data_IF_334334438723
#
_entry.id   IF_334334438723
#
_cell.length_a   1.000
_cell.length_b   1.000
_cell.length_c   1.000
_cell.angle_alpha   90.00
_cell.angle_beta   90.00
_cell.angle_gamma   90.00
#
_symmetry.space_group_name_H-M   'P 1'
#
loop_
_entity.id
_entity.type
_entity.pdbx_description
1 polymer ?
#
# COMPACT_ATOMS: atom_id res chain seq x y z
N UNK A 1 2.57 16.71 -2.65
CA UNK A 1 3.24 15.85 -2.03
C UNK A 1 2.71 14.89 -0.93
N UNK A 2 2.51 15.91 -0.19
CA UNK A 2 1.65 15.45 0.78
C UNK A 2 0.77 14.71 0.85
N UNK A 3 -0.16 15.02 0.08
CA UNK A 3 -1.26 14.37 -0.79
C UNK A 3 -1.10 12.54 -0.93
N UNK A 4 -0.17 12.52 -1.55
CA UNK A 4 0.55 11.31 -2.57
C UNK A 4 0.75 10.39 -1.08
N UNK A 5 1.72 11.12 -0.31
CA UNK A 5 2.44 10.35 1.26
C UNK A 5 0.64 9.96 2.27
N UNK A 6 -0.29 10.52 1.83
CA UNK A 6 -1.43 10.57 3.12
C UNK A 6 -2.16 9.42 2.21
N UNK A 7 -2.00 9.21 0.60
CA UNK A 7 -2.73 8.07 0.10
C UNK A 7 -1.86 6.87 0.03
N UNK A 8 -0.39 6.80 0.08
CA UNK A 8 0.76 5.81 0.77
C UNK A 8 0.81 5.01 2.36
N UNK A 9 -0.28 5.98 2.59
CA UNK A 9 -0.36 5.56 4.55
C UNK A 9 -1.80 4.87 4.00
N UNK A 10 -2.69 5.57 3.94
CA UNK A 10 -3.80 4.97 3.77
C UNK A 10 -3.75 3.53 3.04
N UNK A 11 -3.56 3.15 2.24
CA UNK A 11 -3.25 2.09 1.44
C UNK A 11 -2.70 1.01 2.10
N UNK A 12 -1.31 1.49 2.77
CA UNK A 12 -0.94 0.74 3.77
C UNK A 12 -1.67 -0.13 5.21
N UNK A 13 -2.49 1.21 5.87
CA UNK A 13 -3.54 0.97 6.70
C UNK A 13 -4.79 -0.17 6.31
N UNK A 14 -5.12 0.06 5.02
CA UNK A 14 -6.33 -0.86 4.63
C UNK A 14 -5.50 -2.27 4.54
N UNK A 15 -4.23 -2.46 4.04
CA UNK A 15 -3.45 -3.43 3.57
C UNK A 15 -3.45 -4.20 4.76
N UNK A 16 -3.04 -3.53 6.21
CA UNK A 16 -2.94 -4.19 7.51
C UNK A 16 -4.20 -4.51 7.86
N UNK A 17 -5.20 -3.78 7.76
CA UNK A 17 -6.33 -4.11 8.52
C UNK A 17 -7.04 -5.45 7.20
N UNK A 18 -6.77 -5.95 5.78
CA UNK A 18 -6.63 -6.89 5.29
C UNK A 18 -6.12 -8.21 5.62
N UNK A 19 -4.76 -7.66 5.52
CA UNK A 19 -3.78 -8.92 6.84
C UNK A 19 -4.39 -9.23 8.13
N UNK A 20 -4.94 -8.58 8.88
CA UNK A 20 -5.58 -8.43 10.20
C UNK A 20 -6.80 -9.79 10.03
N UNK A 21 -7.92 -8.87 8.83
CA UNK A 21 -8.64 -10.49 8.46
C UNK A 21 -8.49 -11.55 7.97
N UNK A 22 -7.54 -11.66 7.35
CA UNK A 22 -6.68 -12.85 6.82
C UNK A 22 -6.35 -13.64 8.07
N UNK A 23 -5.71 -13.44 9.00
CA UNK A 23 -5.07 -13.73 10.18
C UNK A 23 -6.29 -14.68 10.98
N UNK A 24 -7.69 -13.79 11.59
CA UNK A 24 -8.60 -14.18 11.82
C UNK A 24 -9.51 -14.69 10.98
N UNK A 25 -9.58 -15.32 9.42
CA UNK A 25 -10.49 -15.80 8.98
C UNK A 25 -10.82 -17.44 9.34
N UNK A 26 -11.49 -18.53 9.59
CA UNK A 26 -11.85 -19.26 9.62
C UNK A 26 -11.73 -19.78 8.53
N UNK A 27 -12.60 -19.33 7.56
CA UNK A 27 -12.93 -19.80 6.29
C UNK A 27 -11.67 -19.81 5.52
N UNK A 28 -11.27 -20.71 4.52
CA UNK A 28 -10.20 -20.74 3.53
C UNK A 28 -10.48 -19.55 2.35
N UNK A 29 -11.97 -19.54 1.73
CA UNK A 29 -11.30 -18.45 0.63
C UNK A 29 -11.83 -17.06 1.09
N UNK A 30 -12.50 -16.99 2.36
CA UNK A 30 -12.01 -15.52 2.76
C UNK A 30 -10.37 -15.02 3.20
N UNK A 31 -9.93 -16.07 3.72
CA UNK A 31 -8.47 -15.93 4.27
C UNK A 31 -7.58 -15.46 2.30
N UNK A 32 -8.21 -16.43 1.56
CA UNK A 32 -7.12 -16.13 0.92
C UNK A 32 -7.26 -14.85 -0.18
N UNK A 33 -8.97 -14.65 -0.41
CA UNK A 33 -9.01 -12.98 -0.64
C UNK A 33 -8.67 -12.39 0.23
N UNK A 34 -8.65 -12.12 1.16
CA UNK A 34 -8.21 -10.78 1.79
C UNK A 34 -6.39 -10.90 2.03
N UNK A 35 -5.82 -12.01 1.90
CA UNK A 35 -4.55 -12.57 1.85
C UNK A 35 -4.35 -11.41 0.35
N UNK A 36 -4.83 -11.72 -1.00
CA UNK A 36 -4.66 -10.78 -2.13
C UNK A 36 -4.88 -9.23 -2.21
N UNK A 37 -6.28 -8.98 -1.29
CA UNK A 37 -5.93 -7.71 -0.86
C UNK A 37 -5.03 -7.24 -0.55
N UNK A 38 -4.31 -7.73 0.58
CA UNK A 38 -3.42 -6.75 1.42
C UNK A 38 -2.33 -7.15 0.46
N UNK A 39 -2.31 -8.20 -0.37
CA UNK A 39 -0.67 -7.62 -0.97
C UNK A 39 -0.84 -6.83 -2.29
N UNK A 40 -2.15 -6.73 -3.11
CA UNK A 40 -2.25 -5.69 -3.80
C UNK A 40 -2.19 -4.72 -3.44
N UNK A 41 -3.13 -4.20 -2.18
CA UNK A 41 -2.76 -2.72 -1.34
C UNK A 41 -0.85 -2.63 -1.20
N UNK A 42 -0.55 -3.17 -0.48
CA UNK A 42 1.35 -2.66 -0.48
C UNK A 42 1.81 -2.82 -1.52
N UNK A 43 1.45 -3.61 -2.52
CA UNK A 43 2.27 -2.99 -3.93
C UNK A 43 1.61 -1.71 -4.05
N UNK A 44 0.83 -1.92 -4.35
CA UNK A 44 0.13 -0.44 -5.07
C UNK A 44 0.79 0.75 -3.68
N UNK A 45 1.29 0.96 -2.56
CA UNK A 45 1.20 2.06 -1.83
C UNK A 45 3.22 1.99 -2.22
N UNK A 46 4.12 0.95 -2.19
CA UNK A 46 4.94 0.47 -2.92
C UNK A 46 5.71 1.90 -3.82
N UNK A 47 4.37 1.10 -4.90
CA UNK A 47 4.47 2.03 -5.98
C UNK A 47 4.11 3.54 -6.17
N UNK A 48 3.20 4.30 -5.44
CA UNK A 48 2.91 5.10 -5.44
C UNK A 48 4.44 6.01 -4.34
N UNK A 49 5.16 5.58 -3.34
CA UNK A 49 5.87 5.95 -2.72
C UNK A 49 7.50 5.93 -3.66
N UNK A 50 7.30 4.81 -4.38
CA UNK A 50 8.20 4.94 -5.45
C UNK A 50 8.03 6.41 -6.82
N UNK A 51 7.14 6.52 -6.82
CA UNK A 51 6.63 7.28 -7.91
C UNK A 51 6.60 9.05 -7.07
N UNK A 52 6.95 9.02 -5.81
CA UNK A 52 6.93 10.05 -5.00
C UNK A 52 9.16 10.29 -5.22
N UNK A 53 9.86 9.14 -4.47
CA UNK A 53 10.74 9.12 -4.92
C UNK A 53 11.58 9.97 -5.85
N UNK A 54 10.70 9.33 -6.70
CA UNK A 54 11.56 9.67 -8.27
C UNK A 54 11.18 11.10 -8.75
N UNK A 55 9.86 11.32 -8.51
CA UNK A 55 9.25 13.30 -8.44
C UNK A 55 10.73 13.69 -7.61
N UNK A 56 11.02 13.30 -6.48
CA UNK A 56 11.78 14.32 -5.31
C UNK A 56 13.45 14.61 -6.14
N UNK A 57 13.89 13.31 -6.34
CA UNK A 57 15.16 13.10 -7.39
C UNK A 57 15.05 14.01 -8.85
N UNK A 58 13.80 14.14 -9.34
CA UNK A 58 13.70 14.83 -10.56
C UNK A 58 13.70 16.75 -10.25
N UNK A 59 13.15 16.87 -8.70
CA UNK A 59 13.33 18.22 -8.40
C UNK A 59 14.65 18.35 -7.79
N UNK A 60 15.41 17.40 -6.99
CA UNK A 60 16.60 18.15 -6.85
C UNK A 60 17.43 17.83 -7.92
N UNK A 61 17.51 17.50 -9.46
CA UNK A 61 18.39 17.76 -10.70
C UNK A 61 18.38 18.87 -11.33
N UNK A 62 17.33 19.32 -10.83
CA UNK A 62 16.61 20.63 -11.47
C UNK A 62 17.12 21.80 -10.71
N UNK A 63 16.94 21.82 -9.37
CA UNK A 63 17.89 23.29 -8.38
C UNK A 63 19.50 23.10 -8.72
#
# INVERSE_FOLDING_TARGET
>A
MKDFKARAEKLRTDAAECALIRDLATEPHKRELFNRLAEHLDTLAAEVEKAMEDQAKRLARRA
#
